data_IF_700850316406
#
_entry.id   IF_700850316406
#
_cell.length_a   1.000
_cell.length_b   1.000
_cell.length_c   1.000
_cell.angle_alpha   90.00
_cell.angle_beta   90.00
_cell.angle_gamma   90.00
#
_symmetry.space_group_name_H-M   'P 1'
#
loop_
_entity.id
_entity.type
_entity.pdbx_description
1 polymer ?
#
# COMPACT_ATOMS: atom_id res chain seq x y z
N UNK A 1 -8.53 -42.14 -23.66
CA UNK A 1 -7.43 -41.87 -22.92
C UNK A 1 -7.14 -40.59 -23.10
N UNK A 2 -7.83 -39.71 -21.88
CA UNK A 2 -7.64 -38.22 -22.07
C UNK A 2 -7.06 -37.67 -20.85
N UNK A 3 -6.07 -36.98 -20.91
CA UNK A 3 -5.09 -36.61 -19.86
C UNK A 3 -5.57 -35.96 -18.75
N UNK A 4 -4.75 -36.50 -17.25
CA UNK A 4 -5.13 -36.05 -16.24
C UNK A 4 -5.57 -34.33 -16.05
N UNK A 5 -6.51 -34.22 -15.29
CA UNK A 5 -7.02 -33.42 -14.66
C UNK A 5 -6.15 -32.38 -13.59
N UNK A 6 -5.14 -32.00 -14.37
CA UNK A 6 -4.56 -30.91 -13.71
C UNK A 6 -4.91 -29.51 -13.97
N UNK A 7 -6.23 -29.27 -13.26
CA UNK A 7 -7.00 -28.16 -13.04
C UNK A 7 -5.78 -27.55 -12.24
N UNK A 8 -5.31 -26.44 -12.76
CA UNK A 8 -4.15 -25.30 -11.81
C UNK A 8 -4.91 -25.41 -10.33
N UNK A 9 -4.25 -25.96 -9.48
CA UNK A 9 -5.06 -25.30 -8.21
C UNK A 9 -4.95 -24.01 -8.21
N UNK A 10 -6.08 -23.62 -7.75
CA UNK A 10 -6.19 -22.10 -7.08
C UNK A 10 -5.22 -21.91 -6.01
N UNK A 11 -4.26 -21.04 -6.04
CA UNK A 11 -2.96 -20.74 -5.28
C UNK A 11 -3.91 -20.31 -3.65
N UNK A 12 -3.91 -20.77 -2.89
CA UNK A 12 -4.41 -20.48 -1.96
C UNK A 12 -3.70 -19.06 -1.66
N UNK A 13 -5.20 -18.51 -1.66
CA UNK A 13 -4.54 -16.93 -1.09
C UNK A 13 -4.63 -16.58 0.10
N UNK A 14 -3.35 -15.54 0.11
CA UNK A 14 -2.90 -15.13 1.68
C UNK A 14 -4.28 -15.26 2.14
N UNK A 15 -4.03 -15.87 3.55
CA UNK A 15 -5.36 -15.72 4.19
C UNK A 15 -6.43 -14.28 4.53
N UNK A 16 -7.22 -14.38 4.10
CA UNK A 16 -8.34 -12.84 4.71
C UNK A 16 -7.96 -12.54 5.85
N UNK A 17 -7.90 -13.42 6.91
CA UNK A 17 -8.24 -12.78 8.03
C UNK A 17 -7.46 -13.88 8.71
N UNK A 18 -6.99 -13.81 10.50
CA UNK A 18 -6.73 -15.10 11.21
C UNK A 18 -7.16 -14.29 12.52
N UNK A 19 -7.56 -15.54 13.44
CA UNK A 19 -7.87 -15.11 15.18
C UNK A 19 -6.95 -15.20 15.64
N UNK A 20 -7.25 -13.73 16.69
CA UNK A 20 -5.52 -13.60 17.80
C UNK A 20 -6.54 -13.20 18.93
N UNK A 21 -6.22 -13.80 20.32
CA UNK A 21 -6.90 -13.36 21.10
C UNK A 21 -8.62 -13.53 21.21
N UNK A 22 -9.15 -14.45 20.73
CA UNK A 22 -10.44 -14.33 20.49
C UNK A 22 -11.10 -13.52 19.80
N UNK A 23 -10.55 -12.61 18.81
CA UNK A 23 -10.98 -11.28 17.96
C UNK A 23 -10.13 -11.97 16.49
N UNK A 24 -11.44 -11.64 15.43
CA UNK A 24 -10.86 -11.57 14.11
C UNK A 24 -10.09 -10.79 13.73
N UNK A 25 -8.67 -10.85 12.86
CA UNK A 25 -8.30 -9.72 12.66
C UNK A 25 -8.07 -9.82 11.01
N UNK A 26 -8.36 -8.60 10.72
CA UNK A 26 -8.37 -9.04 8.48
C UNK A 26 -7.09 -8.82 8.68
N UNK A 27 -6.82 -9.29 7.38
CA UNK A 27 -5.08 -8.57 6.38
C UNK A 27 -5.49 -7.64 5.54
N UNK A 28 -4.30 -6.94 5.49
CA UNK A 28 -4.37 -6.01 4.16
C UNK A 28 -4.96 -6.33 3.23
N UNK A 29 -4.10 -7.67 2.39
CA UNK A 29 -4.47 -8.30 1.78
C UNK A 29 -6.33 -8.04 1.23
N UNK A 30 -7.00 -8.93 2.27
CA UNK A 30 -8.48 -8.70 2.35
C UNK A 30 -9.06 -7.38 2.31
N UNK A 31 -8.46 -6.06 3.13
CA UNK A 31 -8.47 -4.57 3.18
C UNK A 31 -8.60 -3.96 1.70
N UNK A 32 -6.99 -4.43 1.14
CA UNK A 32 -7.08 -4.05 -0.24
C UNK A 32 -8.30 -4.37 -1.48
N UNK A 33 -8.48 -5.70 -1.15
CA UNK A 33 -9.24 -6.84 -1.87
C UNK A 33 -11.17 -6.01 -1.89
N UNK A 34 -11.36 -5.13 -0.53
CA UNK A 34 -12.59 -4.67 -0.23
C UNK A 34 -12.45 -3.65 -0.76
N UNK A 35 -11.19 -2.65 -1.50
CA UNK A 35 -11.42 -1.54 -2.10
C UNK A 35 -11.74 -0.26 -1.20
N UNK A 36 -11.69 -0.16 -0.47
CA UNK A 36 -12.15 0.94 0.16
C UNK A 36 -12.05 0.95 1.78
N UNK A 37 -11.20 2.39 2.14
CA UNK A 37 -11.43 2.77 3.69
C UNK A 37 -12.93 2.37 4.80
N UNK A 38 -12.68 1.84 5.74
CA UNK A 38 -13.88 1.87 6.42
C UNK A 38 -13.76 2.13 7.21
N UNK A 39 -13.15 3.12 7.90
CA UNK A 39 -12.60 4.26 8.93
C UNK A 39 -12.87 3.53 10.36
N UNK A 40 -12.70 2.39 10.57
CA UNK A 40 -12.35 1.66 11.62
C UNK A 40 -11.41 1.21 12.38
N UNK A 41 -10.18 1.90 11.95
CA UNK A 41 -9.15 2.10 12.96
C UNK A 41 -8.27 0.59 12.83
N UNK A 42 -8.58 0.22 11.16
CA UNK A 42 -7.82 -1.36 11.61
C UNK A 42 -6.12 -1.44 11.36
N UNK A 43 -5.55 -2.13 12.52
CA UNK A 43 -4.48 -2.52 12.57
C UNK A 43 -3.27 -2.71 11.17
N UNK A 44 -3.49 -3.32 9.66
CA UNK A 44 -3.42 -3.86 8.97
C UNK A 44 -4.34 -3.07 7.64
N UNK A 45 -4.94 -1.89 7.95
CA UNK A 45 -5.51 -0.91 7.05
C UNK A 45 -4.18 -0.21 6.23
N UNK A 46 -4.30 -0.57 4.75
CA UNK A 46 -3.09 -0.09 3.89
C UNK A 46 -3.83 0.95 3.75
N UNK A 47 -4.81 1.61 4.08
CA UNK A 47 -5.29 3.37 3.98
C UNK A 47 -4.71 3.88 4.72
N UNK A 48 -3.97 3.43 6.06
CA UNK A 48 -3.99 4.29 7.04
C UNK A 48 -1.77 4.42 7.24
N UNK A 49 -1.89 5.42 6.58
CA UNK A 49 -0.52 5.74 6.39
C UNK A 49 -0.25 7.36 5.81
N UNK A 50 -0.01 8.42 6.77
CA UNK A 50 0.43 9.84 6.30
C UNK A 50 0.55 10.00 4.81
N UNK A 51 -0.37 11.22 4.26
CA UNK A 51 -0.13 12.06 3.03
C UNK A 51 1.21 11.96 3.11
N UNK A 52 2.21 11.62 2.01
CA UNK A 52 3.16 12.09 1.08
C UNK A 52 4.05 11.01 1.27
N UNK A 53 4.28 10.20 0.43
CA UNK A 53 5.09 9.36 -0.42
C UNK A 53 4.78 10.28 -1.65
N UNK A 54 4.43 11.21 -2.22
CA UNK A 54 4.01 11.50 -3.67
C UNK A 54 4.42 13.36 -3.43
N UNK A 55 4.17 13.87 -2.22
CA UNK A 55 4.64 15.15 -1.41
C UNK A 55 6.17 15.60 -0.99
N UNK A 56 7.00 14.58 -0.27
CA UNK A 56 8.02 14.26 -0.35
C UNK A 56 9.42 14.39 -1.32
N UNK A 57 8.61 14.61 -2.51
CA UNK A 57 9.76 15.16 -3.61
C UNK A 57 9.78 16.23 -4.50
N UNK A 58 8.99 17.25 -3.46
CA UNK A 58 9.58 18.58 -4.03
C UNK A 58 11.11 18.61 -3.25
N UNK A 59 12.29 18.63 -3.72
CA UNK A 59 13.21 19.33 -3.70
C UNK A 59 12.83 20.68 -4.08
N UNK A 60 12.62 21.57 -2.77
CA UNK A 60 12.55 23.48 -2.69
C UNK A 60 14.25 23.88 -3.18
N UNK A 61 14.99 23.14 -4.79
CA UNK A 61 15.56 24.02 -4.71
C UNK A 61 15.60 25.71 -4.83
N UNK A 62 16.42 25.88 -3.30
CA UNK A 62 16.15 27.35 -2.88
C UNK A 62 17.24 28.27 -4.02
N UNK A 63 16.50 29.00 -5.02
CA UNK A 63 17.20 29.38 -5.86
C UNK A 63 17.90 30.79 -5.88
N UNK A 64 18.25 30.86 -4.45
CA UNK A 64 19.72 31.83 -4.34
C UNK A 64 20.82 31.38 -4.43
N UNK A 65 21.09 30.44 -5.34
CA UNK A 65 22.66 30.77 -6.08
C UNK A 65 23.26 31.30 -7.21
N UNK A 66 21.87 31.73 -8.15
CA UNK A 66 22.51 31.78 -9.65
C UNK A 66 21.70 33.63 -9.45
N UNK A 67 22.81 34.51 -8.85
CA UNK A 67 22.83 36.25 -9.98
C UNK A 67 24.38 36.44 -9.98
N UNK A 68 24.44 35.86 -10.96
CA UNK A 68 25.61 36.50 -11.65
C UNK A 68 25.50 37.90 -11.73
N UNK A 69 27.02 38.21 -11.28
CA UNK A 69 27.55 39.95 -11.24
C UNK A 69 27.44 40.50 -12.22
N UNK A 70 26.56 41.55 -12.51
CA UNK A 70 26.76 42.34 -13.41
C UNK A 70 28.58 43.48 -12.58
N UNK A 71 29.14 43.04 -14.09
CA UNK A 71 30.58 43.86 -13.50
C UNK A 71 30.60 45.28 -14.60
N UNK A 72 30.89 46.57 -13.88
CA UNK A 72 31.24 47.58 -14.69
C UNK A 72 30.66 48.73 -13.52
#
# INVERSE_FOLDING_TARGET
MAPSSQQPQPVHPLADHYVEHGRVVFTAAFLLRRGTCCDNGCRHCPYQGEPSALAASSPTIDATTIVPTPIS
#
